data_IF_871506612659
#
_entry.id   IF_871506612659
#
_cell.length_a   1.000
_cell.length_b   1.000
_cell.length_c   1.000
_cell.angle_alpha   90.00
_cell.angle_beta   90.00
_cell.angle_gamma   90.00
#
_symmetry.space_group_name_H-M   'P 1'
#
loop_
_entity.id
_entity.type
_entity.pdbx_description
1 polymer ?
#
# COMPACT_ATOMS: atom_id res chain seq x y z
N UNK A 1 22.45 -22.18 12.82
CA UNK A 1 22.45 -20.89 12.46
C UNK A 1 22.46 -20.25 10.97
N UNK A 2 21.71 -19.04 10.45
CA UNK A 2 21.73 -18.66 8.85
C UNK A 2 23.27 -18.27 9.16
N UNK A 3 23.80 -17.93 8.06
CA UNK A 3 24.59 -16.84 7.77
C UNK A 3 23.98 -15.34 7.90
N UNK A 4 24.62 -14.45 8.34
CA UNK A 4 24.58 -12.99 8.38
C UNK A 4 23.89 -12.18 7.25
N UNK A 5 24.39 -12.94 5.94
CA UNK A 5 24.51 -12.38 4.94
C UNK A 5 22.91 -12.83 4.32
N UNK A 6 22.72 -14.42 4.47
CA UNK A 6 21.71 -14.69 3.80
C UNK A 6 20.35 -14.25 4.80
N UNK A 7 20.58 -14.06 6.29
CA UNK A 7 19.39 -13.64 6.91
C UNK A 7 18.85 -11.84 5.94
N UNK A 8 19.92 -11.26 6.09
CA UNK A 8 20.08 -10.26 5.38
C UNK A 8 19.16 -10.09 4.04
N UNK A 9 19.87 -10.94 3.34
CA UNK A 9 19.13 -11.42 2.03
C UNK A 9 18.16 -11.73 1.91
N UNK A 10 17.47 -12.62 2.84
CA UNK A 10 16.40 -12.96 3.06
C UNK A 10 15.01 -12.03 3.39
N UNK A 11 15.63 -10.97 4.39
CA UNK A 11 14.54 -10.01 4.82
C UNK A 11 14.69 -8.81 3.78
N UNK A 12 15.25 -8.54 2.34
CA UNK A 12 15.40 -8.14 1.53
C UNK A 12 14.44 -8.48 -0.14
N UNK A 13 13.74 -9.46 1.03
CA UNK A 13 12.95 -10.16 -0.30
C UNK A 13 11.58 -9.12 -0.17
N UNK A 14 11.12 -9.00 -1.53
CA UNK A 14 9.65 -8.20 -1.34
C UNK A 14 8.60 -9.68 -0.29
N UNK A 15 7.59 -8.54 0.68
CA UNK A 15 6.09 -9.20 0.60
C UNK A 15 5.32 -8.70 -0.33
N UNK A 16 4.73 -10.17 -0.68
CA UNK A 16 3.94 -9.77 -1.69
C UNK A 16 2.51 -10.47 -1.71
N UNK A 17 1.10 -9.23 -1.45
CA UNK A 17 0.18 -9.96 -0.71
C UNK A 17 -1.27 -9.08 -1.91
N UNK A 18 -2.61 -9.83 -1.89
CA UNK A 18 -3.20 -9.72 -2.32
C UNK A 18 -4.71 -8.88 -1.17
N UNK A 19 -4.80 -7.92 -1.90
CA UNK A 19 -6.21 -7.11 -0.89
C UNK A 19 -6.76 -6.17 -1.57
N UNK A 20 -8.25 -5.86 -1.17
CA UNK A 20 -9.08 -5.07 -1.56
C UNK A 20 -9.15 -4.18 -1.04
N UNK A 21 -8.83 -2.51 -1.68
CA UNK A 21 -8.92 -1.27 -1.14
C UNK A 21 -9.90 -0.12 -2.07
N UNK A 22 -10.47 0.34 -1.38
CA UNK A 22 -11.18 1.63 -2.46
C UNK A 22 -12.18 0.69 -3.60
N UNK A 23 -12.71 -0.17 -3.40
CA UNK A 23 -13.29 -1.04 -4.23
C UNK A 23 -12.78 -1.99 -5.33
N UNK A 24 -11.18 -1.54 -5.20
CA UNK A 24 -10.44 -3.01 -6.46
C UNK A 24 -9.65 -3.47 -5.76
N UNK A 25 -9.11 -4.77 -6.69
CA UNK A 25 -8.33 -5.97 -5.86
C UNK A 25 -6.98 -5.68 -6.47
N UNK A 26 -6.27 -5.47 -5.10
CA UNK A 26 -4.74 -4.85 -5.57
C UNK A 26 -3.75 -5.57 -4.95
N UNK A 27 -2.42 -5.74 -5.69
CA UNK A 27 -1.28 -6.68 -5.80
C UNK A 27 -0.23 -5.64 -5.01
N UNK A 28 -0.01 -5.75 -3.63
CA UNK A 28 1.16 -5.10 -3.22
C UNK A 28 2.29 -5.67 -2.81
N UNK A 29 3.66 -5.11 -3.36
CA UNK A 29 4.79 -5.29 -3.23
C UNK A 29 5.39 -4.32 -2.19
N UNK A 30 5.75 -4.84 -0.49
CA UNK A 30 6.39 -4.30 0.04
C UNK A 30 7.48 -5.13 0.58
N UNK A 31 8.63 -4.37 1.87
CA UNK A 31 9.34 -5.11 2.40
C UNK A 31 9.26 -4.91 3.66
N UNK A 32 9.70 -5.71 4.46
CA UNK A 32 10.36 -5.68 6.44
C UNK A 32 11.25 -3.74 7.03
N UNK A 33 10.48 -3.28 7.41
CA UNK A 33 10.87 -2.12 8.06
C UNK A 33 9.82 -0.88 7.14
N UNK A 34 9.12 -1.21 6.34
CA UNK A 34 8.19 -0.18 6.27
C UNK A 34 6.75 -0.74 6.94
N UNK A 35 5.73 0.56 7.12
CA UNK A 35 4.43 0.51 7.97
C UNK A 35 3.81 -0.27 7.30
N UNK A 36 3.06 -1.69 8.25
CA UNK A 36 2.16 -2.54 7.43
C UNK A 36 2.63 -3.50 6.41
N UNK A 37 3.76 -4.27 6.80
CA UNK A 37 4.24 -4.94 5.60
C UNK A 37 3.36 -5.90 5.09
N UNK A 38 2.86 -6.21 5.65
CA UNK A 38 2.31 -7.97 5.32
C UNK A 38 0.15 -7.56 4.88
N UNK A 39 0.10 -6.45 5.03
CA UNK A 39 -1.68 -6.20 4.72
C UNK A 39 -1.78 -4.48 5.12
N UNK A 40 -2.88 -4.55 4.62
CA UNK A 40 -2.86 -3.38 4.72
C UNK A 40 -3.44 -2.93 6.23
N UNK A 41 -3.42 -1.64 6.83
CA UNK A 41 -3.28 -1.39 7.96
C UNK A 41 -4.98 -0.82 8.16
N UNK A 42 -5.55 -1.25 9.59
CA UNK A 42 -7.10 -0.97 9.51
C UNK A 42 -7.42 0.35 9.33
N UNK A 43 -6.65 1.32 10.07
CA UNK A 43 -6.74 2.87 10.05
C UNK A 43 -7.16 3.23 8.37
N UNK A 44 -5.68 2.42 7.65
CA UNK A 44 -6.47 2.60 6.09
C UNK A 44 -7.30 2.13 5.74
N UNK A 45 -7.65 1.28 5.98
CA UNK A 45 -9.03 0.53 5.50
C UNK A 45 -9.91 1.52 5.27
N UNK A 46 -10.52 1.80 7.38
CA UNK A 46 -11.13 3.05 7.73
C UNK A 46 -10.93 3.94 7.51
N UNK A 47 -10.33 4.68 6.34
CA UNK A 47 -10.10 6.32 6.11
C UNK A 47 -10.99 5.55 4.54
N UNK A 48 -10.68 4.77 3.88
CA UNK A 48 -10.93 4.55 2.41
C UNK A 48 -12.60 4.31 2.70
N UNK A 49 -13.03 3.43 3.74
CA UNK A 49 -14.82 3.98 4.01
C UNK A 49 -15.64 4.98 3.88
N UNK A 50 -14.78 6.27 4.46
CA UNK A 50 -15.07 7.55 4.64
C UNK A 50 -14.86 8.39 3.66
N UNK A 51 -13.81 8.26 3.05
CA UNK A 51 -13.91 9.14 1.58
C UNK A 51 -14.41 9.14 0.39
N UNK A 52 -14.69 9.94 0.07
CA UNK A 52 -15.69 10.14 -0.92
C UNK A 52 -14.61 10.66 -2.17
N UNK A 53 -14.22 10.19 -3.32
CA UNK A 53 -13.49 10.44 -4.32
C UNK A 53 -13.63 10.82 -5.19
N UNK A 54 -13.87 11.78 -6.45
CA UNK A 54 -14.33 12.35 -7.25
C UNK A 54 -13.22 11.95 -8.37
N UNK A 55 -13.50 11.54 -9.64
CA UNK A 55 -12.87 11.01 -10.96
C UNK A 55 -11.33 11.97 -11.33
N UNK A 56 -11.62 12.94 -11.28
CA UNK A 56 -10.80 14.42 -11.61
C UNK A 56 -9.98 14.87 -10.16
N UNK A 57 -9.78 14.26 -8.86
CA UNK A 57 -9.72 14.58 -7.80
C UNK A 57 -8.05 14.43 -7.94
N UNK A 58 -7.16 15.94 -7.80
CA UNK A 58 -5.78 16.14 -7.36
C UNK A 58 -5.35 15.67 -6.36
N UNK A 59 -4.60 14.90 -5.96
CA UNK A 59 -4.27 13.91 -4.50
C UNK A 59 -2.73 14.02 -4.08
N UNK A 60 -2.44 14.10 -2.86
CA UNK A 60 -1.02 13.95 -2.49
C UNK A 60 -1.21 13.20 -1.14
N UNK A 61 -0.42 12.04 -1.33
CA UNK A 61 0.16 11.17 -0.74
C UNK A 61 1.26 11.12 0.01
N UNK A 62 1.30 11.85 1.47
CA UNK A 62 2.08 12.13 1.78
C UNK A 62 2.08 10.94 3.13
N UNK A 63 3.69 10.67 3.03
CA UNK A 63 4.08 9.26 4.24
C UNK A 63 3.67 7.97 3.60
N UNK A 64 3.56 7.78 1.83
CA UNK A 64 2.70 7.19 1.40
C UNK A 64 3.64 5.85 1.58
N UNK A 65 4.89 5.35 2.20
CA UNK A 65 5.07 3.83 2.19
C UNK A 65 5.07 2.91 1.59
N UNK A 66 4.87 1.82 1.15
CA UNK A 66 4.52 1.16 0.10
C UNK A 66 3.40 1.62 -1.06
N UNK A 67 2.81 2.87 -0.91
CA UNK A 67 1.84 3.48 -1.50
C UNK A 67 -0.25 2.95 -1.88
N UNK A 68 -0.03 2.54 -0.49
CA UNK A 68 -1.37 1.92 -0.23
C UNK A 68 -2.22 3.16 -0.60
N UNK A 69 -2.31 3.91 0.09
CA UNK A 69 -3.50 4.92 0.38
C UNK A 69 -3.04 5.76 -1.53
N UNK A 70 -2.39 5.91 -1.58
CA UNK A 70 -1.81 6.67 -3.56
C UNK A 70 -2.57 5.94 -4.25
N UNK A 71 -2.33 4.86 -4.21
CA UNK A 71 -2.22 3.65 -5.22
C UNK A 71 -3.87 3.37 -5.24
N UNK A 72 -4.63 3.46 -3.87
CA UNK A 72 -6.29 3.14 -4.10
C UNK A 72 -6.51 4.24 -3.94
N UNK A 73 -5.96 5.33 -4.28
CA UNK A 73 -7.05 6.57 -4.23
C UNK A 73 -6.55 7.39 -6.15
N UNK A 74 -5.64 6.44 -6.41
CA UNK A 74 -5.70 6.66 -8.14
C UNK A 74 -6.34 6.05 -8.56
N UNK A 75 -6.74 4.84 -7.96
CA UNK A 75 -7.59 3.81 -8.57
C UNK A 75 -9.23 4.55 -8.58
N UNK A 76 -9.65 5.07 -7.56
CA UNK A 76 -11.14 6.45 -7.07
C UNK A 76 -11.21 7.43 -8.45
N UNK A 77 -9.53 8.05 -8.64
CA UNK A 77 -9.98 9.35 -9.18
C UNK A 77 -8.63 8.93 -10.88
N UNK A 78 -9.03 7.97 -11.86
CA UNK A 78 -8.37 7.90 -12.83
C UNK A 78 -8.27 9.01 -13.64
N UNK A 79 -9.03 10.20 -13.44
CA UNK A 79 -8.58 11.48 -14.45
C UNK A 79 -8.00 12.66 -13.73
N UNK A 80 -7.76 12.03 -12.05
CA UNK A 80 -6.73 13.40 -11.14
C UNK A 80 -5.66 13.36 -11.85
N UNK A 81 -4.66 14.42 -11.76
CA UNK A 81 -3.13 14.59 -11.60
C UNK A 81 -2.48 14.54 -10.78
#
# INVERSE_FOLDING_TARGET
>A
MKDHREWIAELKKDIVFQTRLGGHDLVFHSTWGLFSPRSIDEGTALLFRHLAVKPDEHIFDLGCGYGPIGVGLAKMAPQGK
#
